data_IF_325791532186
#
_entry.id   IF_325791532186
#
_cell.length_a   1.000
_cell.length_b   1.000
_cell.length_c   1.000
_cell.angle_alpha   90.00
_cell.angle_beta   90.00
_cell.angle_gamma   90.00
#
_symmetry.space_group_name_H-M   'P 1'
#
loop_
_entity.id
_entity.type
_entity.pdbx_description
1 polymer ?
#
# COMPACT_ATOMS: atom_id res chain seq x y z
N UNK A 1 -4.96 -19.28 32.65
CA UNK A 1 -4.65 -20.55 31.10
C UNK A 1 -5.27 -20.96 30.83
N UNK A 2 -6.85 -20.92 31.09
CA UNK A 2 -8.05 -21.87 29.83
C UNK A 2 -8.34 -20.15 28.61
N UNK A 3 -7.61 -19.13 28.68
CA UNK A 3 -7.92 -18.49 27.72
C UNK A 3 -6.50 -18.13 26.83
N UNK A 4 -5.22 -18.53 27.27
CA UNK A 4 -4.35 -18.40 26.37
C UNK A 4 -3.99 -19.13 25.07
N UNK A 5 -4.87 -20.05 25.16
CA UNK A 5 -5.09 -19.88 23.65
C UNK A 5 -5.72 -19.30 22.80
N UNK A 6 -6.96 -18.67 22.98
CA UNK A 6 -7.92 -17.37 22.81
C UNK A 6 -6.91 -16.32 22.31
N UNK A 7 -6.41 -15.96 23.74
CA UNK A 7 -5.70 -14.69 23.58
C UNK A 7 -4.24 -14.82 22.40
N UNK A 8 -3.97 -15.64 22.15
CA UNK A 8 -3.03 -16.19 21.25
C UNK A 8 -3.36 -16.02 19.75
N UNK A 9 -4.44 -16.80 19.76
CA UNK A 9 -5.48 -16.71 18.24
C UNK A 9 -5.85 -15.40 17.77
N UNK A 10 -6.06 -14.84 18.89
CA UNK A 10 -6.68 -13.47 18.50
C UNK A 10 -5.41 -11.90 18.07
N UNK A 11 -4.66 -12.22 19.03
CA UNK A 11 -3.16 -11.47 19.04
C UNK A 11 -2.20 -12.06 16.86
N UNK A 12 -2.49 -13.46 17.07
CA UNK A 12 -2.08 -13.53 15.93
C UNK A 12 -2.80 -13.04 14.29
N UNK A 13 -4.51 -13.33 14.40
CA UNK A 13 -5.51 -12.82 13.57
C UNK A 13 -5.03 -10.97 13.48
N UNK A 14 -5.33 -10.64 14.35
CA UNK A 14 -4.96 -9.03 14.76
C UNK A 14 -3.59 -8.91 13.80
N UNK A 15 -2.31 -9.33 14.27
CA UNK A 15 -1.20 -9.46 13.55
C UNK A 15 -1.10 -9.43 12.01
N UNK A 16 -2.18 -10.66 11.68
CA UNK A 16 -1.89 -10.91 9.81
C UNK A 16 -2.64 -9.70 9.35
N UNK A 17 -4.00 -9.43 10.12
CA UNK A 17 -4.62 -8.56 9.78
C UNK A 17 -4.04 -7.23 9.50
N UNK A 18 -3.28 -6.59 10.07
CA UNK A 18 -2.47 -5.60 10.27
C UNK A 18 -1.26 -5.47 9.06
N UNK A 19 -0.81 -6.65 9.03
CA UNK A 19 0.50 -6.79 8.17
C UNK A 19 0.05 -7.02 7.38
N UNK A 20 -0.76 -7.63 6.78
CA UNK A 20 -1.71 -7.81 5.22
C UNK A 20 -2.34 -6.10 4.99
N UNK A 21 -2.59 -5.41 5.59
CA UNK A 21 -2.89 -3.92 5.43
C UNK A 21 -1.64 -3.36 5.06
N UNK A 22 -0.91 -2.93 5.87
CA UNK A 22 0.86 -2.50 5.54
C UNK A 22 1.25 -3.25 3.98
N UNK A 23 1.25 -4.36 4.07
CA UNK A 23 1.61 -5.07 3.05
C UNK A 23 1.11 -4.48 1.10
N UNK A 24 -0.13 -4.00 0.91
CA UNK A 24 -0.97 -3.23 0.20
C UNK A 24 -0.57 -2.21 0.40
N UNK A 25 0.03 -1.62 1.33
CA UNK A 25 -0.19 0.41 2.12
C UNK A 25 1.32 0.41 1.18
N UNK A 26 2.34 -0.51 0.87
CA UNK A 26 3.67 -0.52 0.45
C UNK A 26 4.13 -1.35 -1.20
N UNK A 27 2.58 -1.19 -2.19
CA UNK A 27 2.48 -1.54 -3.13
C UNK A 27 2.92 0.01 -3.84
N UNK A 28 3.53 -0.36 -4.48
CA UNK A 28 3.88 1.07 -5.50
C UNK A 28 2.62 1.16 -6.47
N UNK A 29 1.80 2.56 -6.25
CA UNK A 29 0.79 2.61 -6.59
C UNK A 29 1.02 2.87 -8.22
N UNK A 30 0.99 2.17 -9.31
CA UNK A 30 0.82 3.06 -10.75
C UNK A 30 0.74 4.00 -10.62
N UNK A 31 1.39 5.18 -10.71
CA UNK A 31 1.21 6.68 -10.90
C UNK A 31 0.86 6.62 -12.70
N UNK A 32 0.12 6.47 -12.73
CA UNK A 32 -0.44 7.25 -14.17
C UNK A 32 0.18 8.46 -14.58
N UNK A 33 1.42 8.64 -14.85
CA UNK A 33 1.89 9.63 -15.29
C UNK A 33 0.50 10.40 -15.83
N UNK A 34 0.35 11.55 -15.41
CA UNK A 34 -0.46 12.37 -16.53
C UNK A 34 0.17 13.31 -17.89
N UNK A 35 -0.64 13.28 -18.46
CA UNK A 35 0.68 14.15 -19.72
C UNK A 35 1.22 15.59 -19.70
N UNK A 36 0.91 15.68 -18.22
CA UNK A 36 1.35 17.32 -17.77
C UNK A 36 2.74 17.18 -17.11
N UNK A 37 2.92 15.81 -16.66
CA UNK A 37 3.98 15.36 -16.13
C UNK A 37 4.99 14.90 -17.02
N UNK A 38 4.50 14.70 -17.99
CA UNK A 38 5.50 14.10 -19.62
C UNK A 38 6.42 15.09 -19.85
N UNK A 39 8.24 14.76 -19.69
CA UNK A 39 9.04 15.93 -20.41
C UNK A 39 8.75 16.69 -21.96
N UNK A 40 8.22 15.55 -22.45
CA UNK A 40 8.09 15.69 -23.93
C UNK A 40 6.67 16.21 -24.16
N UNK A 41 5.35 16.34 -23.20
CA UNK A 41 4.76 17.64 -23.83
C UNK A 41 5.13 18.82 -23.07
N UNK A 42 5.85 19.52 -22.42
CA UNK A 42 5.85 20.55 -21.45
C UNK A 42 7.15 21.26 -22.98
N UNK A 43 8.28 20.43 -23.59
CA UNK A 43 8.89 20.87 -24.60
C UNK A 43 7.78 20.82 -26.01
N UNK A 44 6.95 20.70 -26.15
CA UNK A 44 5.62 21.07 -27.14
C UNK A 44 5.47 22.09 -27.32
N UNK A 45 4.84 22.67 -25.38
CA UNK A 45 4.13 23.63 -25.14
C UNK A 45 5.15 25.16 -25.37
N UNK A 46 6.44 25.21 -25.07
CA UNK A 46 7.20 26.12 -25.57
C UNK A 46 7.93 26.72 -26.56
N UNK A 47 7.56 25.98 -27.92
CA UNK A 47 7.65 26.00 -29.32
C UNK A 47 6.73 26.87 -29.77
#
# INVERSE_FOLDING_TARGET
MQFLLLITLLALLAYVGWRATRATAARPTTRVIGPDDDPEFLRRLGS
#
